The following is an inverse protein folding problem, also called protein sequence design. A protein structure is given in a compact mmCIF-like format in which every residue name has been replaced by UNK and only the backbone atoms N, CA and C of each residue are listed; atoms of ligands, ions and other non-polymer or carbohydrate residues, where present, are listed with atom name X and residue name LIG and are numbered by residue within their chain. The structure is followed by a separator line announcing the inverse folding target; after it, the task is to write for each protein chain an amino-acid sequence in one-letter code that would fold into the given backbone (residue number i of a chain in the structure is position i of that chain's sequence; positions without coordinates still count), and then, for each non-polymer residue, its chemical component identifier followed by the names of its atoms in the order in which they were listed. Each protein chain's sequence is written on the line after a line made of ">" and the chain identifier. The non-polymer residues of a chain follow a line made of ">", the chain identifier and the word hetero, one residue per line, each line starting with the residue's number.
data_IF_347552881760
#
_entry.id   IF_347552881760
#
_cell.length_a   1.000
_cell.length_b   1.000
_cell.length_c   1.000
_cell.angle_alpha   90.00
_cell.angle_beta   90.00
_cell.angle_gamma   90.00
#
_symmetry.space_group_name_H-M   'P 1'
#
loop_
_entity.id
_entity.type
_entity.pdbx_description
1 polymer ?
#
# COMPACT_ATOMS: atom_id res chain seq x y z
N UNK A 1 29.10 2.62 -11.63
CA UNK A 1 27.92 1.36 -12.81
C UNK A 1 26.56 1.69 -12.69
N UNK A 2 26.45 2.20 -13.62
CA UNK A 2 24.85 2.46 -14.17
C UNK A 2 24.21 1.34 -13.85
N UNK A 3 23.19 1.16 -12.89
CA UNK A 3 22.11 0.03 -12.96
C UNK A 3 21.27 -0.59 -13.88
N UNK A 4 20.75 0.53 -14.93
CA UNK A 4 20.21 0.50 -15.56
C UNK A 4 21.11 -0.63 -17.28
N UNK A 5 22.38 0.18 -16.81
CA UNK A 5 23.15 -0.35 -18.29
C UNK A 5 23.15 -2.35 -17.86
N UNK A 6 22.93 -2.66 -16.52
CA UNK A 6 23.36 -3.94 -15.93
C UNK A 6 22.22 -4.92 -16.39
N UNK A 7 21.05 -4.09 -16.23
CA UNK A 7 19.91 -4.61 -16.90
C UNK A 7 19.11 -4.44 -18.69
N UNK A 8 20.27 -4.07 -19.62
CA UNK A 8 20.17 -3.48 -20.48
C UNK A 8 19.08 -2.93 -21.07
N UNK A 9 19.13 -1.90 -19.77
CA UNK A 9 18.24 -0.29 -19.94
C UNK A 9 18.44 0.89 -20.27
N UNK A 10 18.51 1.84 -20.73
CA UNK A 10 18.98 3.15 -21.65
C UNK A 10 18.25 4.36 -20.40
N UNK A 11 16.79 4.13 -20.11
CA UNK A 11 16.38 4.53 -19.63
C UNK A 11 15.05 3.80 -18.35
N UNK A 12 14.32 4.84 -17.19
CA UNK A 12 13.51 3.99 -16.29
C UNK A 12 12.46 3.53 -17.16
N UNK A 13 12.02 2.74 -16.39
CA UNK A 13 10.52 2.58 -17.23
C UNK A 13 9.35 3.69 -16.48
N UNK A 14 8.67 4.41 -17.74
CA UNK A 14 7.56 5.00 -17.89
C UNK A 14 7.98 6.03 -17.28
N UNK A 15 9.30 6.67 -17.34
CA UNK A 15 9.44 7.69 -17.68
C UNK A 15 8.90 9.18 -17.84
N UNK A 16 8.87 8.40 -19.42
CA UNK A 16 8.41 9.75 -20.00
C UNK A 16 6.72 9.79 -19.59
N UNK A 17 6.28 8.35 -19.42
CA UNK A 17 4.70 8.83 -18.71
C UNK A 17 4.39 9.78 -17.83
N UNK A 18 5.18 9.34 -16.77
CA UNK A 18 5.73 10.08 -15.34
C UNK A 18 5.84 11.35 -15.79
N UNK A 19 7.01 11.89 -16.31
CA UNK A 19 6.99 13.32 -16.32
C UNK A 19 5.76 13.76 -17.30
N UNK A 20 5.03 13.50 -18.51
CA UNK A 20 3.90 14.15 -18.99
C UNK A 20 2.71 13.80 -18.00
N UNK A 21 1.89 13.26 -17.20
CA UNK A 21 1.40 13.26 -16.22
C UNK A 21 2.21 14.02 -14.76
N UNK A 22 3.10 14.32 -14.34
CA UNK A 22 3.45 15.24 -13.19
C UNK A 22 2.63 15.77 -12.68
N UNK A 23 2.50 16.65 -13.52
CA UNK A 23 1.57 18.16 -12.73
C UNK A 23 0.11 17.60 -12.63
N UNK A 24 -0.47 16.94 -13.41
CA UNK A 24 -2.04 15.84 -12.88
C UNK A 24 -1.88 15.41 -11.41
N UNK A 25 -0.55 14.55 -11.64
CA UNK A 25 -0.28 14.04 -9.92
C UNK A 25 -0.10 14.81 -9.13
N UNK A 26 0.90 15.85 -9.28
CA UNK A 26 0.79 16.88 -8.24
C UNK A 26 -0.69 17.18 -8.04
N UNK A 27 -1.74 17.73 -8.55
CA UNK A 27 -2.86 18.27 -8.56
C UNK A 27 -3.55 17.26 -8.03
N UNK A 28 -3.70 15.98 -8.06
CA UNK A 28 -4.52 15.70 -7.28
C UNK A 28 -4.00 15.01 -6.23
N UNK A 29 -2.47 14.79 -5.61
CA UNK A 29 -2.11 14.56 -4.69
C UNK A 29 -2.24 15.31 -3.45
N UNK A 30 -1.88 16.63 -4.12
CA UNK A 30 -1.94 17.89 -2.99
C UNK A 30 -3.40 17.78 -2.45
N UNK A 31 -4.43 17.61 -3.54
CA UNK A 31 -5.40 18.04 -3.01
C UNK A 31 -5.95 16.70 -2.13
N UNK A 32 -5.68 15.57 -2.19
CA UNK A 32 -6.09 14.25 -1.49
C UNK A 32 -5.74 14.17 -0.37
N UNK A 33 -6.83 12.88 0.37
CA UNK A 33 -6.48 12.35 1.56
C UNK A 33 -6.26 10.57 1.38
N UNK A 34 -4.84 10.53 1.60
CA UNK A 34 -4.42 9.07 1.39
C UNK A 34 -4.36 8.16 2.54
N UNK A 35 -4.72 7.25 2.37
CA UNK A 35 -4.73 5.91 3.49
C UNK A 35 -3.58 4.59 2.92
N UNK A 36 -2.26 4.52 3.37
CA UNK A 36 -1.64 3.08 2.78
C UNK A 36 -1.42 2.54 3.59
N UNK A 37 -2.03 1.09 3.61
CA UNK A 37 -1.90 0.12 3.81
C UNK A 37 -0.77 -0.97 3.94
N UNK A 38 0.08 -1.74 4.87
CA UNK A 38 1.18 -2.12 4.50
C UNK A 38 2.07 -1.66 3.87
N UNK A 39 2.11 -0.25 4.37
CA UNK A 39 3.54 0.88 4.04
C UNK A 39 4.81 0.32 4.31
N UNK A 40 4.98 -0.16 4.91
CA UNK A 40 6.31 -0.23 5.59
C UNK A 40 6.66 -1.87 4.70
N UNK A 41 6.24 -2.51 3.84
CA UNK A 41 6.69 -3.28 3.22
C UNK A 41 7.54 -2.69 1.62
N UNK A 42 7.74 -3.24 1.41
CA UNK A 42 8.67 -2.78 -0.20
C UNK A 42 7.85 -2.02 -1.32
N UNK A 43 6.62 -2.48 -1.77
CA UNK A 43 6.01 -1.71 -2.46
C UNK A 43 5.09 -0.50 -1.32
N UNK A 44 4.94 -0.63 -0.35
CA UNK A 44 4.50 0.14 0.03
C UNK A 44 5.17 1.44 0.86
N UNK A 45 6.28 0.86 1.09
CA UNK A 45 7.38 2.09 0.98
C UNK A 45 7.94 2.87 -0.40
N UNK A 46 7.73 2.33 -1.22
CA UNK A 46 7.92 2.85 -2.86
C UNK A 46 6.89 3.59 -3.03
N UNK A 47 5.01 3.21 -2.95
CA UNK A 47 3.99 4.05 -3.01
C UNK A 47 4.16 5.51 -1.91
N UNK A 48 4.46 4.99 -0.92
CA UNK A 48 4.38 5.93 -0.18
C UNK A 48 5.37 7.60 0.10
N UNK A 49 6.75 6.99 -0.35
CA UNK A 49 7.74 8.09 -1.15
C UNK A 49 7.08 8.70 -2.36
N UNK A 50 6.55 8.20 -3.53
CA UNK A 50 5.68 8.77 -4.23
C UNK A 50 4.57 9.62 -3.79
N UNK A 51 3.81 9.06 -3.19
CA UNK A 51 2.79 10.18 -2.63
C UNK A 51 3.27 11.43 -1.75
N UNK A 52 4.27 10.85 -0.46
CA UNK A 52 4.91 11.88 -0.03
C UNK A 52 5.51 13.05 -1.02
N UNK A 53 6.56 13.03 -1.67
CA UNK A 53 7.06 14.00 -1.88
C UNK A 53 6.15 14.88 -2.87
N UNK A 54 5.14 14.60 -3.27
CA UNK A 54 4.04 15.42 -3.78
C UNK A 54 2.68 16.33 -2.95
N UNK A 55 3.35 16.34 -1.66
CA UNK A 55 2.89 16.93 -0.58
C UNK A 55 1.23 17.23 -0.51
N UNK A 56 0.63 15.33 -0.10
CA UNK A 56 -0.60 15.42 0.08
C UNK A 56 -1.21 16.01 1.05
N UNK A 57 -2.55 16.33 0.93
CA UNK A 57 -3.54 17.29 2.45
C UNK A 57 -3.36 16.24 3.41
N UNK A 58 -3.11 15.11 3.25
CA UNK A 58 -2.79 13.85 4.28
C UNK A 58 -2.79 12.88 3.71
N UNK A 59 -1.33 12.23 4.66
CA UNK A 59 -0.67 10.62 4.19
C UNK A 59 -0.97 9.93 5.74
N UNK A 60 -1.69 9.03 5.60
CA UNK A 60 -1.97 8.00 7.01
C UNK A 60 -1.31 6.96 6.55
N UNK A 61 0.01 6.02 7.53
CA UNK A 61 0.22 4.86 6.90
C UNK A 61 0.15 3.62 7.97
N UNK A 62 -0.26 2.69 7.27
CA UNK A 62 -0.54 1.85 8.70
C UNK A 62 0.30 0.24 8.63
N UNK A 63 1.05 0.06 9.47
CA UNK A 63 1.81 -1.23 9.16
C UNK A 63 1.68 -2.11 10.15
N UNK A 64 1.87 -3.34 10.39
CA UNK A 64 2.10 -4.42 11.59
C UNK A 64 3.09 -4.21 12.48
N UNK A 65 4.39 -3.69 11.30
CA UNK A 65 5.81 -3.65 11.97
C UNK A 65 5.58 -2.20 12.21
N UNK A 66 6.18 -1.97 14.06
CA UNK A 66 6.60 -0.48 13.79
C UNK A 66 7.99 -0.23 13.67
N UNK A 67 9.03 -1.64 13.83
CA UNK A 67 10.52 -1.09 13.70
C UNK A 67 10.52 -0.85 11.56
N UNK A 68 9.63 -1.69 10.91
CA UNK A 68 9.65 -0.70 9.80
C UNK A 68 9.19 0.60 9.01
N UNK A 69 8.09 0.85 10.54
CA UNK A 69 7.22 1.66 9.76
C UNK A 69 8.66 3.45 10.53
N UNK A 70 8.94 2.98 11.72
CA UNK A 70 10.32 4.11 11.79
C UNK A 70 11.25 3.83 10.88
N UNK A 71 11.91 3.13 10.45
CA UNK A 71 12.76 3.16 9.25
C UNK A 71 12.11 4.00 8.00
N UNK A 72 10.46 3.94 7.45
CA UNK A 72 9.89 4.61 6.64
C UNK A 72 10.12 5.81 6.39
N UNK A 73 9.91 6.20 8.08
CA UNK A 73 9.80 7.91 8.59
C UNK A 73 11.13 8.39 8.81
N UNK A 74 12.20 7.56 8.96
CA UNK A 74 13.33 8.51 8.98
C UNK A 74 13.70 8.38 7.91
N UNK A 75 13.46 7.24 6.67
CA UNK A 75 13.71 7.36 4.84
C UNK A 75 13.03 8.37 4.86
N UNK A 76 11.80 8.79 4.26
CA UNK A 76 10.99 10.00 3.98
C UNK A 76 12.23 11.41 4.90
N UNK A 77 11.97 11.48 6.22
CA UNK A 77 12.56 12.59 7.06
C UNK A 77 14.34 12.89 6.12
N UNK A 78 14.78 11.92 5.75
CA UNK A 78 16.28 12.00 5.64
C UNK A 78 16.19 12.30 4.11
N UNK A 79 15.70 12.03 3.59
CA UNK A 79 15.78 11.67 1.63
C UNK A 79 14.67 12.92 1.02
N UNK A 80 13.32 13.44 1.64
CA UNK A 80 12.65 14.21 1.55
C UNK A 80 12.64 15.36 2.17
N UNK A 81 12.50 15.24 3.30
CA UNK A 81 12.06 16.49 4.50
C UNK A 81 10.53 16.26 4.91
N UNK A 82 10.39 17.73 5.45
CA UNK A 82 8.86 17.91 6.13
C UNK A 82 7.85 18.34 4.71
N UNK A 83 6.79 17.78 4.60
CA UNK A 83 5.84 18.04 3.67
C UNK A 83 4.89 19.22 5.21
N UNK A 84 4.24 20.12 3.93
CA UNK A 84 2.77 21.14 4.69
C UNK A 84 1.80 20.73 4.89
N UNK A 85 1.41 19.15 4.77
CA UNK A 85 0.55 18.45 4.81
C UNK A 85 0.86 17.25 6.06
N UNK A 86 -0.72 16.92 6.60
CA UNK A 86 -0.23 15.73 7.39
C UNK A 86 -0.05 14.48 7.26
N UNK A 87 1.07 14.52 7.98
CA UNK A 87 1.81 12.96 7.99
C UNK A 87 1.46 12.06 9.41
N UNK A 88 0.94 11.03 9.34
CA UNK A 88 0.78 10.02 10.53
C UNK A 88 0.90 8.72 9.86
N UNK A 89 1.42 8.02 11.23
CA UNK A 89 1.94 6.64 10.90
C UNK A 89 0.99 5.64 12.16
N UNK A 90 0.84 4.25 12.40
CA UNK A 90 0.06 3.94 12.75
C UNK A 90 0.41 2.01 12.96
N UNK A 91 0.83 1.75 13.71
CA UNK A 91 1.33 0.70 13.99
C UNK A 91 0.26 -0.40 14.23
N UNK A 92 -0.50 -0.46 13.41
CA UNK A 92 -1.96 -1.46 13.35
C UNK A 92 -2.27 -2.58 12.92
N UNK A 93 -2.70 -3.61 13.09
CA UNK A 93 -3.35 -4.60 12.38
C UNK A 93 -4.52 -4.26 11.05
N UNK A 94 -4.59 -4.16 10.18
CA UNK A 94 -6.02 -4.07 9.71
C UNK A 94 -7.17 -5.05 9.40
N UNK A 95 -7.10 -5.68 9.98
CA UNK A 95 -7.72 -6.24 10.54
C UNK A 95 -8.88 -6.16 11.88
N UNK A 96 -8.10 -5.61 12.77
CA UNK A 96 -8.31 -5.38 14.03
C UNK A 96 -9.31 -4.43 14.27
N UNK A 97 -9.62 -3.98 15.67
CA UNK A 97 -10.59 -2.87 16.05
C UNK A 97 -9.96 -1.61 16.33
N UNK A 98 -8.80 -1.93 16.56
CA UNK A 98 -8.09 -0.62 16.85
C UNK A 98 -8.22 -0.38 15.28
N UNK A 99 -8.02 -0.69 14.25
CA UNK A 99 -8.31 -0.15 12.83
C UNK A 99 -9.49 0.85 12.45
N UNK A 100 -10.76 0.08 12.90
CA UNK A 100 -11.86 0.11 12.62
C UNK A 100 -12.29 1.47 13.44
N UNK A 101 -11.63 1.88 14.49
CA UNK A 101 -11.77 2.92 15.18
C UNK A 101 -10.77 4.40 14.62
N UNK A 102 -9.34 3.68 13.96
CA UNK A 102 -8.81 4.47 13.07
C UNK A 102 -9.23 5.40 12.21
N UNK A 103 -9.92 4.17 11.37
CA UNK A 103 -10.81 4.94 10.09
C UNK A 103 -11.76 5.85 10.51
N UNK A 104 -12.19 5.75 11.78
CA UNK A 104 -13.68 6.24 11.84
C UNK A 104 -13.37 7.50 12.59
N UNK A 105 -11.92 7.89 13.26
CA UNK A 105 -12.05 8.84 14.00
C UNK A 105 -10.77 10.15 12.52
N UNK A 106 -10.05 9.42 11.68
CA UNK A 106 -9.28 9.69 11.29
C UNK A 106 -9.65 9.82 10.04
N UNK A 107 -10.81 9.20 9.38
CA UNK A 107 -10.98 9.61 7.81
C UNK A 107 -11.83 10.67 7.49
N UNK A 108 -12.46 10.57 6.54
CA UNK A 108 -13.01 10.05 5.23
C UNK A 108 -11.68 10.36 4.86
N UNK A 109 -11.19 8.99 3.41
CA UNK A 109 -10.16 9.04 2.62
C UNK A 109 -10.42 9.38 1.11
N UNK A 110 -9.66 10.68 0.57
CA UNK A 110 -9.78 9.87 -1.00
C UNK A 110 -9.62 8.99 -1.73
N UNK A 111 -8.23 8.44 -1.24
CA UNK A 111 -7.38 7.14 -1.75
C UNK A 111 -6.75 6.08 -0.94
N UNK A 112 -7.77 4.96 -0.91
CA UNK A 112 -6.81 3.89 0.00
C UNK A 112 -5.92 2.71 -0.81
N UNK A 113 -5.17 3.02 -0.86
CA UNK A 113 -3.70 1.63 -0.80
C UNK A 113 -3.41 0.61 0.06
N UNK A 114 -4.39 -0.63 -0.58
CA UNK A 114 -3.80 -1.88 0.34
C UNK A 114 -3.24 -2.62 -0.64
N UNK A 115 -1.50 -2.38 0.32
CA UNK A 115 -0.41 -3.39 -0.14
C UNK A 115 -0.19 -4.41 0.95
N UNK A 116 -0.88 -4.81 1.62
CA UNK A 116 -0.62 -5.71 2.53
C UNK A 116 -1.23 -6.95 2.30
N UNK A 117 0.14 -7.81 2.12
CA UNK A 117 -0.47 -9.45 1.76
C UNK A 117 0.81 -10.15 2.41
N UNK A 118 -0.16 -11.92 2.72
CA UNK A 118 1.10 -12.77 3.08
C UNK A 118 1.49 -13.28 1.79
N UNK A 119 2.48 -13.17 1.00
CA UNK A 119 2.92 -14.09 0.09
C UNK A 119 4.05 -14.76 -0.09
N UNK A 120 4.20 -15.39 0.59
CA UNK A 120 4.73 -16.63 0.83
C UNK A 120 4.30 -17.49 0.88
N UNK A 121 4.74 -18.60 0.19
CA UNK A 121 4.05 -20.00 -0.57
C UNK A 121 4.26 -20.92 0.72
N UNK A 122 5.72 -20.93 1.30
CA UNK A 122 6.25 -21.39 2.55
C UNK A 122 4.83 -21.40 3.67
N UNK A 123 3.92 -20.34 3.67
CA UNK A 123 3.24 -19.92 4.93
C UNK A 123 2.17 -21.08 4.15
N UNK A 124 1.92 -21.63 2.97
CA UNK A 124 0.62 -22.56 2.95
C UNK A 124 0.77 -23.97 3.78
N UNK A 125 1.93 -24.10 4.36
CA UNK A 125 2.88 -25.30 4.60
C UNK A 125 2.19 -25.62 6.50
N UNK A 126 1.57 -24.77 6.83
CA UNK A 126 1.11 -24.99 8.15
C UNK A 126 -0.08 -24.37 8.08
N UNK A 127 -1.35 -24.58 9.10
CA UNK A 127 -2.54 -24.91 8.96
C UNK A 127 -2.80 -23.10 9.62
N UNK A 128 -2.23 -22.51 10.59
CA UNK A 128 -2.31 -21.25 11.26
C UNK A 128 -1.85 -20.38 10.15
N UNK A 129 -0.83 -20.97 9.64
CA UNK A 129 -0.30 -19.38 8.77
C UNK A 129 -1.09 -19.48 7.47
N UNK A 130 -1.64 -20.52 7.15
CA UNK A 130 -2.40 -20.68 6.23
C UNK A 130 -3.34 -19.49 6.03
N UNK A 131 -4.36 -20.16 7.71
CA UNK A 131 -5.53 -19.59 7.75
C UNK A 131 -5.35 -18.05 7.97
N UNK A 132 -4.13 -17.42 8.65
CA UNK A 132 -4.01 -16.18 8.56
C UNK A 132 -3.52 -15.66 7.32
N UNK A 133 -2.56 -16.41 6.34
CA UNK A 133 -2.89 -15.85 5.00
C UNK A 133 -4.25 -15.43 4.24
N UNK A 134 -5.31 -16.50 4.50
CA UNK A 134 -6.66 -16.02 4.16
C UNK A 134 -7.01 -14.80 4.64
N UNK A 135 -7.07 -14.72 6.14
CA UNK A 135 -7.56 -13.28 6.89
C UNK A 135 -6.84 -12.46 6.06
N UNK A 136 -5.75 -12.16 5.67
CA UNK A 136 -5.36 -10.86 5.43
C UNK A 136 -5.37 -10.95 3.76
N UNK A 137 -5.19 -11.79 3.03
CA UNK A 137 -5.23 -11.70 1.80
C UNK A 137 -6.80 -11.75 1.19
N UNK A 138 -8.25 -12.20 1.53
CA UNK A 138 -8.85 -12.32 1.27
C UNK A 138 -9.74 -11.12 2.59
N UNK A 139 -10.11 -11.22 3.58
CA UNK A 139 -10.89 -11.11 4.40
C UNK A 139 -10.73 -9.33 4.99
N UNK A 140 -9.88 -9.46 5.42
CA UNK A 140 -8.87 -7.63 5.24
C UNK A 140 -9.37 -6.94 4.16
N UNK A 141 -9.05 -7.55 3.11
CA UNK A 141 -9.31 -7.15 1.82
C UNK A 141 -10.77 -6.37 1.39
N UNK A 142 -11.58 -7.40 1.90
CA UNK A 142 -12.96 -7.31 1.38
C UNK A 142 -13.60 -6.16 2.33
N UNK A 143 -13.05 -6.19 4.05
CA UNK A 143 -13.25 -5.37 5.20
C UNK A 143 -12.71 -4.13 4.87
N UNK A 144 -11.41 -3.68 4.14
CA UNK A 144 -10.74 -2.01 3.87
C UNK A 144 -11.73 -1.79 2.89
N UNK A 145 -11.98 -2.48 1.77
CA UNK A 145 -12.54 -2.27 0.59
C UNK A 145 -14.09 -1.66 1.23
N UNK A 146 -14.96 -2.47 1.58
CA UNK A 146 -16.33 -2.16 2.53
C UNK A 146 -15.96 -0.67 3.18
N UNK A 147 -15.37 -0.40 3.75
CA UNK A 147 -14.52 0.48 4.44
C UNK A 147 -14.41 1.77 4.11
N UNK A 148 -13.83 1.88 2.82
CA UNK A 148 -13.13 2.39 1.63
C UNK A 148 -14.54 2.88 1.10
N UNK A 149 -15.42 2.69 0.38
CA UNK A 149 -16.29 2.38 0.24
C UNK A 149 -17.91 3.52 0.97
N UNK A 150 -17.89 2.83 2.28
CA UNK A 150 -19.09 3.27 3.37
C UNK A 150 -18.18 4.77 3.14
N UNK A 151 -16.96 5.20 3.34
CA UNK A 151 -16.21 6.65 3.44
C UNK A 151 -16.61 7.32 2.37
N UNK A 152 -17.07 6.86 1.18
CA UNK A 152 -16.94 7.91 0.09
C UNK A 152 -15.57 7.47 -0.55
N UNK A 153 -14.98 7.17 -0.85
CA UNK A 153 -13.62 6.50 -1.14
C UNK A 153 -13.68 6.93 -2.55
N UNK A 154 -12.90 7.99 -3.29
CA UNK A 154 -12.74 8.09 -5.24
C UNK A 154 -12.14 6.93 -5.29
N UNK A 155 -11.22 6.01 -5.28
CA UNK A 155 -10.14 4.78 -5.42
C UNK A 155 -9.85 4.46 -3.97
N UNK A 156 -10.16 2.96 -4.72
CA UNK A 156 -9.44 1.98 -3.89
C UNK A 156 -8.86 1.17 -4.85
N UNK A 157 -7.62 0.83 -4.05
CA UNK A 157 -6.01 -0.04 -5.41
C UNK A 157 -5.84 -1.28 -4.54
N UNK A 158 -5.53 -2.17 -4.76
CA UNK A 158 -5.08 -3.46 -3.81
C UNK A 158 -3.92 -4.17 -5.27
N UNK A 159 -3.00 -4.63 -4.30
CA UNK A 159 -1.98 -5.89 -5.44
C UNK A 159 -1.98 -6.54 -5.87
N UNK A 160 -2.29 -7.38 -6.53
CA UNK A 160 -2.27 -9.04 -7.08
C UNK A 160 -0.83 -9.39 -7.18
N UNK A 161 -1.04 -10.59 -7.85
CA UNK A 161 -0.47 -11.66 -8.41
C UNK A 161 -0.10 -11.95 -9.74
N UNK A 162 0.67 -12.11 -10.66
CA UNK A 162 1.02 -13.54 -12.07
C UNK A 162 0.29 -14.86 -11.47
N UNK A 163 0.64 -15.32 -10.26
CA UNK A 163 0.09 -16.67 -9.93
C UNK A 163 -1.47 -16.76 -9.44
N UNK A 164 -2.15 -15.18 -9.61
CA UNK A 164 -3.79 -15.60 -9.49
C UNK A 164 -4.20 -15.53 -11.06
N UNK A 165 -3.45 -15.72 -12.23
CA UNK A 165 -3.99 -15.77 -12.84
C UNK A 165 -4.44 -17.37 -13.49
N UNK A 166 -3.56 -18.33 -12.77
CA UNK A 166 -3.52 -19.46 -12.72
C UNK A 166 -2.92 -20.31 -11.69
N UNK A 167 -3.65 -19.96 -10.45
CA UNK A 167 -3.57 -20.60 -9.17
C UNK A 167 -3.32 -22.00 -8.93
N UNK A 168 -1.73 -22.52 -8.64
CA UNK A 168 -0.81 -23.76 -8.37
C UNK A 168 -0.91 -23.92 -6.97
N UNK A 169 -0.85 -23.12 -5.50
CA UNK A 169 -1.13 -23.10 -4.75
C UNK A 169 -2.46 -22.49 -3.74
N UNK A 170 -1.84 -22.38 -2.40
CA UNK A 170 -2.95 -21.26 -1.72
C UNK A 170 -2.73 -20.07 -1.63
N UNK A 171 -1.53 -19.70 -1.79
CA UNK A 171 -0.82 -18.21 -1.82
C UNK A 171 -1.60 -17.60 -3.22
N UNK A 172 -1.37 -18.13 -4.28
CA UNK A 172 -2.20 -17.85 -6.03
C UNK A 172 -3.53 -17.64 -5.91
N UNK A 173 -3.79 -19.31 -5.09
CA UNK A 173 -5.33 -19.02 -4.89
C UNK A 173 -5.92 -17.76 -4.39
N UNK A 174 -6.17 -17.62 -3.08
CA UNK A 174 -6.30 -16.52 -2.01
C UNK A 174 -6.20 -14.99 -2.89
N UNK A 175 -5.26 -14.80 -3.42
CA UNK A 175 -5.30 -13.55 -4.52
C UNK A 175 -6.21 -13.57 -5.54
N UNK A 176 -6.77 -15.32 -6.06
CA UNK A 176 -7.27 -14.72 -7.33
C UNK A 176 -8.81 -14.45 -6.21
N UNK A 177 -9.04 -15.33 -5.12
CA UNK A 177 -10.45 -15.08 -4.39
C UNK A 177 -10.60 -13.55 -3.74
N UNK A 178 -9.45 -12.85 -3.60
CA UNK A 178 -9.23 -11.99 -3.86
C UNK A 178 -9.95 -10.98 -4.98
N UNK A 179 -9.52 -11.26 -6.27
CA UNK A 179 -9.88 -10.49 -7.48
C UNK A 179 -11.28 -10.48 -7.71
N UNK A 180 -11.88 -11.64 -7.21
CA UNK A 180 -13.47 -11.66 -7.27
C UNK A 180 -14.25 -10.93 -6.44
#
# INVERSE_FOLDING_TARGET
>A
MNILNLIGRNALLFQEDINLLDGDLIREVSQGRFLVIGAAGSIGQAVTREIFKRDPKALHVVDISENNMVELVRDLRSTIGYGPGEFKTFAVDCGSVEFDALIRNEGPYDYVFNLSALKHVRSEKDPYTLMRMIMVNVFNTIKTLRLANKMGAKKYFCVSTDKAANPVNMMGASKRIMEM
#
